data_IF_222964512733
#
_entry.id   IF_222964512733
#
_cell.length_a   1.000
_cell.length_b   1.000
_cell.length_c   1.000
_cell.angle_alpha   90.00
_cell.angle_beta   90.00
_cell.angle_gamma   90.00
#
_symmetry.space_group_name_H-M   'P 1'
#
loop_
_entity.id
_entity.type
_entity.pdbx_description
1 polymer ?
#
# COMPACT_ATOMS: atom_id res chain seq x y z
N UNK A 1 9.84 84.64 34.78
CA UNK A 1 9.70 83.84 33.85
C UNK A 1 10.91 83.10 33.24
N UNK A 2 10.59 81.76 33.48
CA UNK A 2 11.48 80.75 33.58
C UNK A 2 11.58 80.13 31.81
N UNK A 3 13.01 79.43 31.66
CA UNK A 3 13.60 79.69 30.24
C UNK A 3 13.02 77.74 29.89
N UNK A 4 13.06 77.46 29.08
CA UNK A 4 12.90 76.23 28.62
C UNK A 4 13.58 75.72 28.45
N UNK A 5 14.14 74.41 29.05
CA UNK A 5 14.66 73.29 28.84
C UNK A 5 13.81 72.12 27.38
N UNK A 6 15.15 72.09 26.56
CA UNK A 6 14.93 70.83 24.93
C UNK A 6 15.31 69.69 25.33
N UNK A 7 14.34 68.92 25.64
CA UNK A 7 14.84 67.69 25.80
C UNK A 7 14.74 66.73 24.09
N UNK A 8 16.08 66.25 23.63
CA UNK A 8 16.14 65.68 22.53
C UNK A 8 14.74 64.29 22.34
N UNK A 9 14.46 63.69 21.61
CA UNK A 9 13.94 62.34 21.57
C UNK A 9 15.21 61.39 21.28
N UNK A 10 15.14 60.53 22.32
CA UNK A 10 16.36 59.31 21.83
C UNK A 10 15.79 58.76 21.33
N UNK A 11 16.35 57.94 20.08
CA UNK A 11 16.14 57.71 18.79
C UNK A 11 15.58 56.14 19.40
N UNK A 12 14.51 55.78 19.12
CA UNK A 12 13.78 54.45 19.74
C UNK A 12 13.71 53.43 18.04
N UNK A 13 14.15 53.70 16.93
CA UNK A 13 14.64 53.32 15.46
C UNK A 13 15.25 52.32 15.73
N UNK A 14 16.33 52.04 16.48
CA UNK A 14 17.31 51.03 16.41
C UNK A 14 17.12 49.84 17.07
N UNK A 15 16.10 49.89 17.88
CA UNK A 15 16.28 48.66 19.06
C UNK A 15 14.86 48.12 18.42
N UNK A 16 13.85 48.25 17.58
CA UNK A 16 13.19 47.54 16.83
C UNK A 16 13.78 47.23 15.34
N UNK A 17 14.71 47.31 15.23
CA UNK A 17 15.16 47.59 14.08
C UNK A 17 15.97 45.80 14.40
N UNK A 18 17.11 45.76 15.40
CA UNK A 18 17.33 45.16 16.20
C UNK A 18 16.35 44.25 16.42
N UNK A 19 15.68 44.04 17.17
CA UNK A 19 14.39 43.35 17.37
C UNK A 19 13.65 42.15 16.17
N UNK A 20 13.44 42.79 15.12
CA UNK A 20 12.92 41.90 14.25
C UNK A 20 14.39 41.06 13.13
N UNK A 21 15.71 41.60 13.29
CA UNK A 21 16.79 40.66 13.24
C UNK A 21 16.84 39.45 13.93
N UNK A 22 16.81 39.59 15.28
CA UNK A 22 16.64 38.35 16.02
C UNK A 22 15.84 37.55 15.96
N UNK A 23 14.24 37.62 15.51
CA UNK A 23 13.48 36.98 15.15
C UNK A 23 13.86 36.64 14.22
N UNK A 24 13.98 37.19 13.12
CA UNK A 24 14.31 36.48 11.83
C UNK A 24 15.01 35.01 11.88
N UNK A 25 16.55 35.57 12.10
CA UNK A 25 17.82 34.76 13.02
C UNK A 25 17.25 33.61 13.84
N UNK A 26 15.91 33.78 14.76
CA UNK A 26 15.55 32.72 15.36
C UNK A 26 15.29 32.06 14.70
N UNK A 27 14.16 32.44 13.59
CA UNK A 27 13.17 31.54 12.76
C UNK A 27 14.07 30.92 12.20
N UNK A 28 14.74 30.95 11.29
CA UNK A 28 15.83 30.50 10.46
C UNK A 28 16.85 29.49 11.51
N UNK A 29 17.14 29.62 12.41
CA UNK A 29 17.70 28.67 12.96
C UNK A 29 17.15 27.67 13.38
N UNK A 30 15.85 27.63 13.84
CA UNK A 30 14.56 26.59 14.51
C UNK A 30 14.24 25.81 13.49
N UNK A 31 14.32 26.72 11.64
CA UNK A 31 14.32 25.74 10.50
C UNK A 31 15.03 24.85 10.71
N UNK A 32 16.47 25.29 10.42
CA UNK A 32 17.74 24.43 10.24
C UNK A 32 17.72 23.42 10.91
N UNK A 33 17.15 23.85 12.26
CA UNK A 33 17.28 22.76 13.51
C UNK A 33 16.86 21.59 12.94
N UNK A 34 15.41 22.29 12.77
CA UNK A 34 14.12 21.11 11.99
C UNK A 34 14.61 20.10 11.21
N UNK A 35 15.08 20.66 9.62
CA UNK A 35 15.81 20.00 8.97
C UNK A 35 16.78 18.66 9.68
N UNK A 36 17.88 19.61 10.13
CA UNK A 36 18.71 18.62 10.72
C UNK A 36 18.03 17.41 11.89
N UNK A 37 17.02 17.77 12.64
CA UNK A 37 16.26 16.67 13.39
C UNK A 37 15.91 15.84 12.52
N UNK A 38 15.04 16.01 11.22
CA UNK A 38 14.82 15.52 10.38
C UNK A 38 15.22 14.62 9.66
N UNK A 39 16.69 14.96 9.20
CA UNK A 39 17.75 14.52 8.37
C UNK A 39 18.17 13.40 9.65
N UNK A 40 18.43 13.62 10.86
CA UNK A 40 19.17 12.62 11.97
C UNK A 40 18.10 11.44 12.23
N UNK A 41 16.88 11.90 12.19
CA UNK A 41 15.52 10.70 12.12
C UNK A 41 15.25 10.10 11.13
N UNK A 42 15.79 10.50 10.04
CA UNK A 42 15.70 9.62 8.97
C UNK A 42 16.97 8.33 8.63
N UNK A 43 18.10 9.29 8.97
CA UNK A 43 19.28 8.16 9.35
C UNK A 43 19.30 7.02 10.27
N UNK A 44 18.54 7.35 11.57
CA UNK A 44 18.19 6.48 12.20
C UNK A 44 17.09 5.38 11.73
N UNK A 45 15.72 5.56 11.46
CA UNK A 45 15.03 4.96 10.36
C UNK A 45 15.41 3.53 9.54
N UNK A 46 16.77 4.43 8.59
CA UNK A 46 17.41 3.71 7.82
C UNK A 46 18.12 3.00 8.21
N UNK A 47 18.84 2.66 9.21
CA UNK A 47 19.81 2.31 10.13
C UNK A 47 19.31 1.12 10.76
N UNK A 48 17.48 1.49 11.22
CA UNK A 48 17.41 0.35 11.96
C UNK A 48 16.90 -0.56 11.65
N UNK A 49 16.09 -0.03 10.18
CA UNK A 49 15.77 -1.15 8.58
C UNK A 49 16.84 -2.17 8.32
N UNK A 50 17.81 -1.72 8.33
CA UNK A 50 19.22 -2.74 7.77
C UNK A 50 19.56 -3.20 9.66
N UNK A 51 19.01 -3.17 10.17
CA UNK A 51 19.49 -4.01 11.60
C UNK A 51 18.85 -5.22 12.06
N UNK A 52 16.83 -4.41 11.64
CA UNK A 52 16.26 -5.32 11.68
C UNK A 52 15.90 -6.71 10.77
N UNK A 53 16.24 -6.39 9.33
CA UNK A 53 16.74 -7.53 9.00
C UNK A 53 17.90 -8.87 9.24
N UNK A 54 18.54 -8.10 10.47
CA UNK A 54 19.54 -9.04 10.98
C UNK A 54 19.05 -9.51 12.15
N UNK A 55 17.79 -9.39 12.48
CA UNK A 55 17.35 -10.19 13.92
C UNK A 55 15.67 -10.37 13.99
N UNK A 56 15.67 -11.49 13.15
CA UNK A 56 14.36 -12.18 13.32
C UNK A 56 15.04 -13.83 13.43
N UNK A 57 15.04 -14.09 15.12
CA UNK A 57 15.56 -15.79 15.80
C UNK A 57 14.36 -16.18 15.85
N UNK A 58 13.20 -16.32 15.46
CA UNK A 58 12.38 -17.57 15.25
C UNK A 58 12.94 -18.60 14.94
N UNK A 59 12.97 -19.82 15.59
CA UNK A 59 13.82 -20.97 15.14
C UNK A 59 13.29 -21.36 13.94
N UNK A 60 13.90 -21.38 12.79
CA UNK A 60 13.76 -22.23 11.56
C UNK A 60 12.78 -23.20 11.42
N UNK A 61 11.24 -23.63 11.53
CA UNK A 61 10.51 -24.63 11.50
C UNK A 61 11.21 -25.20 10.13
N UNK A 62 11.85 -26.52 10.06
CA UNK A 62 12.68 -27.15 9.02
C UNK A 62 11.47 -27.22 8.13
N UNK A 63 11.70 -26.61 6.87
CA UNK A 63 10.92 -26.06 5.48
C UNK A 63 11.96 -27.40 4.52
N UNK A 64 11.01 -27.77 3.86
CA UNK A 64 11.72 -28.36 2.76
C UNK A 64 11.74 -27.31 1.89
N UNK A 65 13.17 -27.44 1.28
CA UNK A 65 13.81 -26.71 0.53
C UNK A 65 15.14 -25.98 2.02
N UNK A 66 16.33 -25.61 1.03
CA UNK A 66 17.39 -25.14 1.59
C UNK A 66 17.19 -23.72 2.39
N UNK A 67 16.09 -23.27 2.19
CA UNK A 67 15.55 -21.78 2.89
C UNK A 67 14.19 -21.18 2.94
N UNK A 68 13.62 -20.86 3.78
CA UNK A 68 12.05 -20.33 3.66
C UNK A 68 12.07 -19.13 2.21
N UNK A 69 11.35 -19.66 1.44
CA UNK A 69 10.80 -18.72 0.36
C UNK A 69 9.45 -18.27 0.50
N UNK A 70 9.10 -16.87 0.58
CA UNK A 70 8.11 -15.87 0.76
C UNK A 70 7.05 -16.05 -1.09
N UNK A 71 6.02 -15.95 -1.15
CA UNK A 71 5.41 -15.90 -2.15
C UNK A 71 4.62 -14.54 -2.34
N UNK A 72 4.33 -13.94 -3.17
CA UNK A 72 3.53 -12.79 -3.63
C UNK A 72 2.44 -12.98 -4.94
N UNK A 73 1.28 -12.94 -4.33
CA UNK A 73 0.48 -12.62 -5.17
C UNK A 73 -0.15 -11.44 -5.98
N UNK A 74 -0.60 -11.27 -6.81
CA UNK A 74 -0.61 -9.74 -7.35
C UNK A 74 -1.93 -9.83 -7.95
N UNK A 75 -2.69 -9.33 -8.31
CA UNK A 75 -4.12 -9.67 -8.84
C UNK A 75 -4.27 -8.33 -9.59
N UNK A 76 -4.20 -7.91 -10.56
CA UNK A 76 -4.12 -7.37 -11.51
C UNK A 76 -4.74 -7.29 -13.16
N UNK A 77 -5.31 -6.29 -13.91
CA UNK A 77 -5.75 -6.15 -15.30
C UNK A 77 -4.77 -6.25 -16.15
N UNK A 78 -4.43 -5.40 -16.32
CA UNK A 78 -3.00 -5.23 -17.50
C UNK A 78 -1.73 -4.56 -16.94
N UNK A 79 -1.72 -3.26 -16.44
CA UNK A 79 -0.46 -2.77 -15.92
C UNK A 79 -0.61 -3.15 -13.98
N UNK A 80 1.07 -3.14 -13.88
CA UNK A 80 1.07 -3.08 -12.36
C UNK A 80 1.11 -1.89 -11.58
N UNK A 81 0.11 -1.30 -10.61
CA UNK A 81 -0.03 -0.05 -10.29
C UNK A 81 1.13 -0.13 -9.88
N UNK A 82 1.99 1.37 -9.25
CA UNK A 82 3.16 1.43 -8.88
C UNK A 82 4.17 0.34 -9.04
N UNK A 83 4.26 0.00 -9.95
CA UNK A 83 5.55 -0.99 -9.77
C UNK A 83 7.00 -0.21 -9.76
N UNK A 84 7.09 0.88 -10.13
CA UNK A 84 8.55 1.34 -9.62
C UNK A 84 8.65 1.57 -7.79
N UNK A 85 7.30 1.31 -6.76
CA UNK A 85 7.37 1.30 -5.34
C UNK A 85 8.12 -0.44 -4.98
N UNK A 86 7.45 -0.92 -5.92
CA UNK A 86 7.53 -2.58 -5.78
C UNK A 86 9.05 -3.00 -6.22
N UNK A 87 9.62 -1.90 -7.35
CA UNK A 87 10.80 -2.08 -7.87
C UNK A 87 12.06 -2.20 -6.30
N UNK A 88 11.32 -1.07 -5.91
CA UNK A 88 12.36 -0.43 -4.45
C UNK A 88 11.99 -1.67 -3.30
N UNK A 89 10.55 -2.26 -3.26
CA UNK A 89 10.80 -2.76 -2.17
C UNK A 89 11.77 -4.09 -2.70
N UNK A 90 11.73 -4.73 -3.80
CA UNK A 90 12.43 -5.79 -3.92
C UNK A 90 13.79 -6.02 -4.12
N UNK A 91 14.12 -4.51 -4.45
CA UNK A 91 15.96 -3.91 -4.18
C UNK A 91 16.69 -4.97 -3.39
N UNK A 92 17.44 -5.11 -3.23
CA UNK A 92 18.56 -5.51 -2.57
C UNK A 92 17.77 -7.04 -1.81
N UNK A 93 16.70 -7.40 -1.99
CA UNK A 93 15.90 -9.00 -1.59
C UNK A 93 17.28 -9.86 -2.35
N UNK A 94 17.45 -10.64 -1.87
CA UNK A 94 17.85 -12.12 -2.88
C UNK A 94 16.22 -12.93 -3.12
N UNK A 95 16.64 -12.71 -4.61
CA UNK A 95 16.11 -13.15 -5.85
C UNK A 95 14.94 -14.64 -4.90
N UNK A 96 15.83 -15.64 -4.79
CA UNK A 96 15.56 -17.09 -4.06
C UNK A 96 15.22 -16.91 -2.54
N UNK A 97 14.96 -16.15 -2.15
CA UNK A 97 14.21 -16.03 -0.61
C UNK A 97 12.44 -15.71 -1.23
N UNK A 98 12.32 -15.16 -1.96
CA UNK A 98 10.82 -15.20 -3.04
C UNK A 98 10.84 -15.31 -4.43
N UNK A 99 9.40 -15.81 -4.23
CA UNK A 99 8.41 -15.62 -5.57
C UNK A 99 7.31 -14.70 -5.43
N UNK A 100 7.37 -14.07 -7.01
CA UNK A 100 6.41 -13.19 -7.42
C UNK A 100 5.37 -14.21 -8.38
N UNK A 101 4.19 -13.98 -8.50
CA UNK A 101 3.26 -14.17 -9.05
C UNK A 101 2.21 -13.37 -9.53
N UNK A 102 1.68 -13.32 -11.04
CA UNK A 102 1.15 -12.36 -11.23
C UNK A 102 -0.17 -12.89 -12.05
N UNK A 103 -1.64 -12.34 -11.16
CA UNK A 103 -2.87 -12.61 -12.32
C UNK A 103 -3.41 -11.49 -12.93
N UNK A 104 -3.27 -11.49 -14.04
CA UNK A 104 -3.71 -10.55 -15.13
C UNK A 104 -4.53 -10.89 -15.91
N UNK A 105 -5.17 -10.23 -17.15
CA UNK A 105 -5.96 -10.40 -17.95
C UNK A 105 -4.71 -11.76 -18.74
N UNK A 106 -5.95 -12.67 -19.49
CA UNK A 106 -5.25 -14.09 -20.12
C UNK A 106 -4.76 -12.91 -21.78
N UNK A 107 -3.48 -13.33 -22.13
CA UNK A 107 -2.76 -13.21 -23.40
C UNK A 107 -1.92 -11.94 -22.72
N UNK A 108 -1.98 -11.01 -21.14
CA UNK A 108 -1.41 -9.87 -21.31
C UNK A 108 0.22 -10.72 -20.67
N UNK A 109 1.38 -9.99 -21.18
CA UNK A 109 2.29 -10.78 -20.92
C UNK A 109 3.79 -9.71 -20.32
N UNK A 110 4.23 -9.68 -18.94
CA UNK A 110 5.07 -8.39 -18.30
C UNK A 110 6.11 -8.95 -18.89
N UNK A 111 6.71 -7.71 -19.61
CA UNK A 111 7.89 -8.03 -19.94
C UNK A 111 8.68 -5.98 -19.74
N UNK A 112 9.61 -6.01 -20.66
CA UNK A 112 9.84 -4.57 -20.40
C UNK A 112 9.12 -3.41 -20.92
N UNK A 113 8.59 -4.09 -21.64
CA UNK A 113 7.69 -2.85 -22.34
C UNK A 113 6.10 -2.30 -21.96
N UNK A 114 6.03 -3.36 -20.44
CA UNK A 114 4.51 -3.62 -20.07
C UNK A 114 4.82 -2.99 -18.67
N UNK A 115 5.97 -3.20 -17.73
CA UNK A 115 6.42 -2.67 -16.62
C UNK A 115 8.13 -2.45 -16.36
N UNK A 116 7.90 -1.48 -15.90
CA UNK A 116 9.97 -0.87 -15.30
C UNK A 116 10.58 -2.01 -14.50
N UNK A 117 9.84 -3.05 -13.94
CA UNK A 117 10.27 -3.63 -12.73
C UNK A 117 10.72 -5.24 -13.40
N UNK A 118 11.55 -5.41 -13.51
CA UNK A 118 12.78 -6.44 -14.24
C UNK A 118 11.77 -7.87 -12.98
N UNK A 119 11.63 -7.74 -11.48
CA UNK A 119 11.37 -8.73 -10.65
C UNK A 119 9.67 -9.64 -11.16
N UNK A 120 8.75 -8.88 -12.51
CA UNK A 120 7.43 -9.16 -12.80
C UNK A 120 7.47 -10.03 -14.37
N UNK A 121 8.78 -10.09 -14.55
CA UNK A 121 9.10 -10.18 -16.04
C UNK A 121 8.45 -11.58 -15.85
N UNK A 122 7.86 -12.09 -17.33
CA UNK A 122 7.06 -13.45 -17.42
C UNK A 122 6.80 -14.10 -16.20
N UNK A 123 6.37 -13.31 -15.00
CA UNK A 123 5.67 -14.03 -14.03
C UNK A 123 4.17 -13.85 -13.78
N UNK A 124 3.42 -13.78 -14.81
CA UNK A 124 1.82 -13.75 -14.99
C UNK A 124 1.91 -15.41 -15.24
N UNK A 125 0.72 -15.96 -15.16
CA UNK A 125 -0.26 -17.61 -14.81
C UNK A 125 -0.63 -17.44 -16.27
N UNK A 126 0.13 -18.72 -16.60
CA UNK A 126 -0.67 -19.20 -17.90
C UNK A 126 -2.31 -19.00 -18.21
N UNK A 127 -2.94 -19.60 -17.08
CA UNK A 127 -4.56 -19.91 -17.13
C UNK A 127 -4.55 -18.45 -16.21
N UNK A 128 -4.21 -17.42 -16.11
CA UNK A 128 -5.08 -16.03 -15.50
C UNK A 128 -6.23 -16.13 -16.34
N UNK A 129 -6.96 -15.23 -15.15
CA UNK A 129 -8.66 -15.71 -15.75
C UNK A 129 -9.20 -14.25 -15.94
N UNK A 130 -9.55 -13.57 -16.81
CA UNK A 130 -10.31 -12.09 -17.28
C UNK A 130 -11.46 -12.23 -16.17
N UNK A 131 -11.51 -12.17 -15.24
CA UNK A 131 -12.10 -11.44 -14.20
C UNK A 131 -13.69 -10.27 -14.75
N UNK A 132 -13.13 -9.72 -15.65
CA UNK A 132 -14.00 -8.42 -16.06
C UNK A 132 -14.31 -9.21 -17.78
N UNK A 133 -13.98 -10.16 -18.65
CA UNK A 133 -14.51 -10.80 -19.72
C UNK A 133 -15.34 -11.69 -19.25
N UNK A 134 -14.83 -12.67 -18.27
CA UNK A 134 -15.82 -13.73 -18.03
C UNK A 134 -16.51 -13.97 -17.16
N UNK A 135 -17.22 -12.79 -16.94
CA UNK A 135 -18.40 -12.71 -15.51
C UNK A 135 -17.94 -13.47 -14.21
N UNK A 136 -16.52 -13.40 -13.65
CA UNK A 136 -15.70 -14.15 -12.88
C UNK A 136 -16.75 -13.37 -11.37
N UNK A 137 -17.21 -14.99 -10.46
CA UNK A 137 -18.01 -14.71 -9.41
C UNK A 137 -16.91 -14.39 -8.32
N UNK A 138 -17.34 -13.55 -7.33
CA UNK A 138 -16.47 -13.73 -6.02
C UNK A 138 -15.85 -15.08 -5.51
N UNK A 139 -16.59 -16.29 -6.10
CA UNK A 139 -16.29 -17.71 -5.52
C UNK A 139 -14.85 -18.02 -6.74
N UNK A 140 -14.88 -17.47 -7.79
CA UNK A 140 -14.12 -17.93 -8.66
C UNK A 140 -12.71 -17.62 -8.36
N UNK A 141 -12.81 -16.31 -7.84
CA UNK A 141 -11.11 -15.68 -7.43
C UNK A 141 -10.75 -16.26 -6.13
N UNK A 142 -11.51 -16.34 -5.33
CA UNK A 142 -11.46 -17.45 -4.09
C UNK A 142 -11.23 -18.78 -3.88
N UNK A 143 -11.88 -19.57 -5.00
CA UNK A 143 -11.17 -20.63 -5.02
C UNK A 143 -10.07 -20.62 -6.02
N UNK A 144 -9.64 -19.79 -7.05
CA UNK A 144 -8.00 -19.90 -7.27
C UNK A 144 -6.98 -19.75 -6.05
N UNK A 145 -7.14 -18.54 -5.45
CA UNK A 145 -6.49 -18.29 -4.12
C UNK A 145 -6.60 -19.13 -3.36
N UNK A 146 -7.15 -20.56 -3.32
CA UNK A 146 -6.94 -21.66 -2.60
C UNK A 146 -6.48 -22.28 -3.03
N UNK A 147 -6.69 -22.51 -4.18
CA UNK A 147 -6.04 -23.96 -4.80
C UNK A 147 -4.45 -23.18 -5.10
N UNK A 148 -4.15 -22.26 -5.09
CA UNK A 148 -2.52 -21.78 -4.72
C UNK A 148 -1.95 -21.91 -3.57
N UNK A 149 -2.93 -22.07 -1.99
CA UNK A 149 -2.31 -22.10 -1.11
C UNK A 149 -2.18 -23.82 -0.73
N UNK A 150 -3.00 -24.08 -1.25
CA UNK A 150 -2.95 -26.21 -1.23
C UNK A 150 -2.01 -26.42 -1.86
N UNK A 151 -1.64 -26.02 -3.19
CA UNK A 151 -0.38 -26.23 -3.81
C UNK A 151 0.94 -26.22 -3.19
N UNK A 152 1.10 -24.66 -2.55
CA UNK A 152 2.36 -24.87 -1.47
C UNK A 152 1.88 -25.66 -0.75
N UNK A 153 0.99 -25.66 0.45
CA UNK A 153 0.93 -26.32 1.87
C UNK A 153 1.58 -27.73 1.09
N UNK A 154 1.21 -28.26 0.33
CA UNK A 154 1.77 -29.54 -0.27
C UNK A 154 3.14 -29.72 -0.37
N UNK A 155 3.75 -28.35 -0.50
CA UNK A 155 5.40 -28.79 -0.74
C UNK A 155 5.71 -27.68 0.81
N UNK A 156 5.01 -28.16 1.74
CA UNK A 156 5.16 -27.71 3.12
C UNK A 156 5.59 -26.16 3.16
N UNK A 157 4.99 -25.61 2.19
CA UNK A 157 5.38 -23.64 2.43
C UNK A 157 3.88 -23.32 2.95
N UNK A 158 3.91 -23.44 4.58
CA UNK A 158 2.39 -23.10 5.21
C UNK A 158 3.02 -21.28 5.29
N UNK A 159 3.35 -20.87 4.26
CA UNK A 159 3.17 -19.23 4.24
C UNK A 159 3.46 -18.52 3.15
N UNK A 160 2.86 -17.46 3.23
CA UNK A 160 2.95 -16.63 1.52
C UNK A 160 2.22 -15.05 2.05
N UNK A 161 2.69 -13.89 1.39
CA UNK A 161 1.88 -12.71 1.40
C UNK A 161 0.70 -12.74 -0.11
N UNK A 162 -0.51 -12.45 0.02
CA UNK A 162 -1.08 -12.06 -0.98
C UNK A 162 -1.45 -10.28 -0.73
N UNK A 163 -1.58 -10.01 -1.87
CA UNK A 163 -1.72 -8.38 -2.03
C UNK A 163 -2.88 -8.04 -3.41
N UNK A 164 -4.29 -7.97 -2.43
CA UNK A 164 -5.19 -7.51 -3.54
C UNK A 164 -5.39 -5.89 -3.32
N UNK A 165 -5.61 -5.57 -4.33
CA UNK A 165 -5.81 -4.33 -4.51
C UNK A 165 -7.21 -3.97 -4.07
N UNK A 166 -7.65 -2.88 -3.43
CA UNK A 166 -8.80 -2.54 -3.17
C UNK A 166 -10.01 -2.87 -4.03
N UNK A 167 -9.71 -1.59 -5.50
CA UNK A 167 -10.24 -1.90 -6.09
C UNK A 167 -10.85 -2.93 -6.86
N UNK A 168 -10.13 -4.10 -6.53
CA UNK A 168 -10.63 -5.83 -7.10
C UNK A 168 -12.04 -5.96 -6.94
N UNK A 169 -12.91 -5.32 -5.98
CA UNK A 169 -14.45 -5.48 -6.04
C UNK A 169 -15.17 -4.63 -7.29
N UNK A 170 -15.01 -3.61 -7.41
CA UNK A 170 -15.49 -3.32 -8.43
C UNK A 170 -15.24 -4.09 -9.78
N UNK A 171 -14.49 -5.14 -9.66
CA UNK A 171 -14.60 -5.71 -11.11
C UNK A 171 -15.39 -6.84 -11.17
N UNK A 172 -15.90 -7.33 -9.81
CA UNK A 172 -17.34 -8.48 -9.80
C UNK A 172 -18.41 -8.00 -10.04
N UNK A 173 -19.22 -8.73 -11.12
CA UNK A 173 -20.01 -8.36 -11.55
C UNK A 173 -21.32 -8.24 -10.44
N UNK A 174 -21.13 -9.86 -9.52
CA UNK A 174 -22.22 -9.67 -8.58
C UNK A 174 -22.28 -8.80 -7.32
N UNK A 175 -20.88 -7.81 -6.98
CA UNK A 175 -21.26 -7.15 -6.41
C UNK A 175 -21.27 -5.64 -7.10
N UNK A 176 -20.90 -5.46 -7.99
CA UNK A 176 -21.51 -4.22 -9.07
C UNK A 176 -23.26 -4.08 -9.18
N UNK A 177 -23.82 -5.48 -9.22
CA UNK A 177 -25.47 -5.20 -9.25
C UNK A 177 -25.48 -5.05 -7.83
N UNK A 178 -25.51 -5.93 -6.72
CA UNK A 178 -25.45 -5.43 -5.14
C UNK A 178 -25.35 -4.42 -4.74
N UNK A 179 -23.99 -3.40 -5.19
CA UNK A 179 -23.86 -1.98 -4.81
C UNK A 179 -25.20 -1.26 -5.59
N UNK A 180 -25.10 -1.47 -6.88
CA UNK A 180 -26.30 -0.49 -7.17
C UNK A 180 -27.78 -0.85 -7.19
N UNK A 181 -27.80 -2.29 -6.53
CA UNK A 181 -29.23 -2.28 -5.97
C UNK A 181 -29.65 -1.55 -4.18
N UNK A 182 -27.98 -2.00 -3.49
CA UNK A 182 -28.01 -1.05 -2.98
C UNK A 182 -28.13 0.63 -2.45
N UNK A 183 -27.69 1.21 -3.26
CA UNK A 183 -28.16 2.90 -4.03
C UNK A 183 -29.23 3.15 -4.04
N UNK A 184 -29.90 2.27 -5.37
CA UNK A 184 -31.45 2.62 -5.68
C UNK A 184 -32.36 2.40 -4.11
N UNK A 185 -31.93 1.49 -3.31
CA UNK A 185 -32.73 1.26 -2.05
C UNK A 185 -32.43 2.54 -0.71
N UNK A 186 -31.29 3.04 -1.19
CA UNK A 186 -30.58 4.22 -0.12
C UNK A 186 -31.49 5.37 -1.13
N UNK A 187 -31.37 5.51 -2.08
CA UNK A 187 -31.98 6.86 -2.67
C UNK A 187 -33.83 6.93 -2.63
N UNK A 188 -34.05 5.77 -2.60
CA UNK A 188 -35.64 5.69 -2.68
C UNK A 188 -36.42 5.65 -1.10
N UNK A 189 -35.15 4.89 0.36
CA UNK A 189 -35.99 4.87 1.55
C UNK A 189 -36.87 3.76 1.36
N UNK A 190 -37.54 3.42 0.19
CA UNK A 190 -38.40 1.49 0.52
C UNK A 190 -37.50 0.55 0.89
N UNK A 191 -36.98 0.25 2.37
CA UNK A 191 -36.42 -0.61 2.86
C UNK A 191 -37.78 -1.83 2.35
N UNK A 192 -37.34 -2.39 1.81
CA UNK A 192 -37.88 -3.81 1.73
C UNK A 192 -38.44 -4.53 3.26
N UNK A 193 -39.72 -4.25 3.53
CA UNK A 193 -40.07 -5.25 4.93
C UNK A 193 -39.51 -6.40 4.98
N UNK A 194 -39.50 -7.34 4.10
CA UNK A 194 -39.40 -9.06 3.97
C UNK A 194 -37.59 -9.00 4.47
N UNK A 195 -36.57 -7.94 4.27
CA UNK A 195 -35.08 -8.29 4.05
C UNK A 195 -34.23 -8.77 2.96
N UNK A 196 -35.18 -9.38 2.19
CA UNK A 196 -34.98 -10.22 0.40
C UNK A 196 -33.55 -9.43 1.09
N UNK A 197 -32.90 -8.31 0.64
CA UNK A 197 -31.60 -7.81 0.28
C UNK A 197 -30.26 -7.95 0.95
N UNK A 198 -30.98 -8.17 2.31
CA UNK A 198 -30.28 -8.61 3.05
C UNK A 198 -29.75 -9.85 2.93
N UNK A 199 -30.87 -11.25 2.73
CA UNK A 199 -30.55 -12.64 2.51
C UNK A 199 -29.80 -12.44 1.39
N UNK A 200 -29.88 -12.20 0.30
CA UNK A 200 -28.99 -11.87 -1.12
C UNK A 200 -27.70 -11.52 -0.84
N UNK A 201 -27.56 -10.74 0.02
CA UNK A 201 -26.06 -10.12 0.77
C UNK A 201 -25.47 -11.16 1.03
N UNK A 202 -26.03 -11.81 2.23
CA UNK A 202 -25.11 -13.21 3.26
C UNK A 202 -25.59 -14.22 2.16
N UNK A 203 -25.98 -14.84 0.84
CA UNK A 203 -26.49 -15.49 0.49
C UNK A 203 -24.67 -15.48 -0.78
N UNK A 204 -24.31 -14.56 -1.08
CA UNK A 204 -23.16 -13.90 -1.97
C UNK A 204 -21.42 -13.80 -0.70
N UNK A 205 -22.29 -13.63 -0.27
CA UNK A 205 -21.11 -13.24 1.57
C UNK A 205 -20.63 -14.58 2.43
N UNK A 206 -19.20 -15.28 2.29
CA UNK A 206 -19.18 -16.34 3.32
C UNK A 206 -19.82 -15.87 4.93
N UNK A 207 -19.98 -17.22 5.56
CA UNK A 207 -21.08 -16.63 6.64
C UNK A 207 -20.12 -16.01 8.22
N UNK A 208 -18.83 -15.44 7.82
CA UNK A 208 -17.98 -15.28 8.68
C UNK A 208 -17.95 -13.59 8.59
N UNK A 209 -18.71 -12.68 7.87
CA UNK A 209 -18.61 -11.18 7.43
C UNK A 209 -19.84 -10.81 8.65
#
# INVERSE_FOLDING_TARGET
MTRKSQLHPVSRHGVVWLQWKLVIFLYVALSLLSLLCIHLQYYSVTMLETLSVAGSHIPPRKYPGDRPKVAFLFLTRRDLPLDFMWDRFFKGAVHSNFSVYIHSQPGFVFNEETTRSHYFYNRQLNNSINVSAQKQTLKNVTDYMVDVICKRAELGYNYGVILIPEGLIDFIPEVQELIAELNEILANEVVDENGLWKKKLFDLLPEAV
#
